data_IF_472475128745
#
_entry.id   IF_472475128745
#
_cell.length_a   1.000
_cell.length_b   1.000
_cell.length_c   1.000
_cell.angle_alpha   90.00
_cell.angle_beta   90.00
_cell.angle_gamma   90.00
#
_symmetry.space_group_name_H-M   'P 1'
#
loop_
_entity.id
_entity.type
_entity.pdbx_description
1 polymer ?
#
# COMPACT_ATOMS: atom_id res chain seq x y z
N UNK A 1 10.31 21.35 0.25
CA UNK A 1 11.53 20.30 1.13
C UNK A 1 11.62 19.01 0.40
N UNK A 2 12.96 18.32 -0.66
CA UNK A 2 13.18 18.11 -1.12
C UNK A 2 13.40 16.51 -0.44
N UNK A 3 12.72 15.52 -0.88
CA UNK A 3 12.83 14.35 -0.14
C UNK A 3 13.59 13.27 -0.94
N UNK A 4 15.21 13.15 -1.19
CA UNK A 4 15.77 12.34 -1.70
C UNK A 4 15.57 10.80 -1.16
N UNK A 5 14.83 10.24 -2.29
CA UNK A 5 14.32 8.62 -2.19
C UNK A 5 15.57 7.91 -1.84
N UNK A 6 16.38 7.19 -1.63
CA UNK A 6 16.88 5.99 -1.73
C UNK A 6 16.71 4.93 -2.66
N UNK A 7 17.35 4.83 -3.76
CA UNK A 7 16.90 3.50 -4.67
C UNK A 7 17.86 2.16 -4.47
N UNK A 8 16.89 1.27 -3.58
CA UNK A 8 17.51 -0.15 -3.29
C UNK A 8 17.15 -1.01 -4.94
N UNK A 9 18.83 -0.95 -6.02
CA UNK A 9 18.86 -2.13 -6.61
C UNK A 9 18.55 -3.58 -5.97
N UNK A 10 17.30 -4.47 -6.31
CA UNK A 10 17.63 -5.48 -6.04
C UNK A 10 18.05 -6.61 -6.74
N UNK A 11 18.94 -7.13 -6.46
CA UNK A 11 19.78 -8.17 -6.94
C UNK A 11 18.50 -9.69 -6.75
N UNK A 12 18.19 -9.89 -7.77
CA UNK A 12 17.37 -11.13 -7.61
C UNK A 12 18.41 -12.52 -7.67
N UNK A 13 18.35 -12.96 -6.82
CA UNK A 13 19.27 -14.21 -6.12
C UNK A 13 18.65 -15.42 -7.00
N UNK A 14 18.55 -16.11 -8.20
CA UNK A 14 17.57 -17.51 -8.37
C UNK A 14 18.69 -18.06 -7.37
N UNK A 15 17.82 -19.90 -7.00
CA UNK A 15 18.20 -20.67 -6.58
C UNK A 15 18.30 -21.86 -7.96
N UNK A 16 19.64 -22.20 -8.08
CA UNK A 16 19.60 -23.40 -9.00
C UNK A 16 20.09 -24.45 -7.86
N UNK A 17 19.71 -25.46 -8.00
CA UNK A 17 19.08 -26.52 -7.21
C UNK A 17 20.83 -27.56 -7.65
N UNK A 18 21.05 -27.95 -6.52
CA UNK A 18 22.33 -29.33 -6.93
C UNK A 18 21.99 -30.74 -7.47
N UNK A 19 22.18 -30.82 -8.41
CA UNK A 19 21.96 -32.39 -8.47
C UNK A 19 22.81 -33.37 -7.75
N UNK A 20 21.77 -34.51 -7.08
CA UNK A 20 22.71 -35.09 -5.80
C UNK A 20 23.60 -36.18 -7.09
N UNK A 21 25.12 -36.31 -6.59
CA UNK A 21 25.66 -37.13 -6.95
C UNK A 21 26.70 -38.29 -6.49
N UNK A 22 25.73 -39.34 -6.43
CA UNK A 22 25.72 -40.53 -6.06
C UNK A 22 26.91 -40.97 -6.47
N UNK A 23 28.39 -40.69 -5.32
CA UNK A 23 29.39 -41.41 -5.30
C UNK A 23 29.81 -42.67 -4.55
N UNK A 24 30.15 -44.04 -4.62
CA UNK A 24 29.87 -45.00 -3.95
C UNK A 24 30.74 -45.37 -3.74
N UNK A 25 31.78 -45.38 -2.66
CA UNK A 25 33.27 -45.93 -2.59
C UNK A 25 32.97 -47.31 -1.27
N UNK A 26 33.68 -48.19 -2.32
CA UNK A 26 34.26 -49.55 -1.91
C UNK A 26 35.54 -49.70 -0.89
N UNK A 27 35.78 -50.27 -0.18
CA UNK A 27 37.11 -50.54 0.19
C UNK A 27 36.95 -50.51 2.34
N UNK A 28 36.86 -51.70 2.41
CA UNK A 28 37.51 -52.50 3.02
C UNK A 28 38.55 -52.12 3.99
N UNK A 29 38.76 -53.07 4.66
CA UNK A 29 39.51 -53.92 5.85
C UNK A 29 39.33 -54.09 7.76
N UNK A 30 39.17 -55.60 7.54
CA UNK A 30 39.13 -56.20 8.64
C UNK A 30 40.42 -56.23 9.11
N UNK A 31 40.93 -55.84 10.24
CA UNK A 31 42.08 -56.17 11.28
C UNK A 31 41.69 -56.94 12.27
N UNK A 32 41.77 -58.48 12.31
CA UNK A 32 41.89 -58.90 13.39
C UNK A 32 42.88 -59.17 14.31
N UNK A 33 43.39 -58.53 15.91
CA UNK A 33 44.67 -58.83 17.03
C UNK A 33 43.71 -59.35 17.65
N UNK A 34 44.44 -60.70 18.08
CA UNK A 34 44.16 -61.16 19.65
C UNK A 34 44.77 -60.84 21.12
N UNK A 35 43.83 -61.46 21.75
CA UNK A 35 44.45 -62.23 22.55
C UNK A 35 43.98 -62.32 24.48
N UNK A 36 43.98 -63.25 24.47
CA UNK A 36 43.85 -63.88 26.01
C UNK A 36 44.67 -63.28 27.36
N UNK A 37 44.38 -62.20 28.08
CA UNK A 37 44.93 -62.63 29.07
C UNK A 37 44.69 -63.00 30.65
N UNK A 38 45.23 -63.64 31.44
CA UNK A 38 44.14 -64.93 32.37
C UNK A 38 44.01 -64.03 33.80
N UNK A 39 42.63 -64.38 34.02
CA UNK A 39 42.11 -64.40 35.19
C UNK A 39 42.93 -64.27 36.76
N UNK A 40 43.44 -62.97 37.26
CA UNK A 40 43.57 -63.00 38.48
C UNK A 40 42.57 -63.19 39.81
N UNK A 41 42.23 -64.07 41.13
CA UNK A 41 41.58 -63.97 41.67
C UNK A 41 41.82 -62.76 42.40
N UNK A 42 41.28 -61.55 42.49
CA UNK A 42 40.84 -60.29 43.15
C UNK A 42 40.03 -60.83 44.63
N UNK A 43 40.63 -60.54 45.97
CA UNK A 43 40.39 -60.72 47.20
C UNK A 43 39.09 -59.50 47.27
N UNK A 44 38.03 -60.32 48.19
CA UNK A 44 36.92 -59.83 48.88
C UNK A 44 37.47 -58.28 49.72
N UNK A 45 37.45 -57.21 49.57
CA UNK A 45 37.80 -55.44 49.74
C UNK A 45 36.19 -55.85 49.80
N UNK A 46 36.28 -54.97 51.09
CA UNK A 46 35.16 -53.71 51.90
C UNK A 46 34.20 -53.23 50.60
N UNK A 47 33.07 -53.85 50.37
CA UNK A 47 31.63 -53.02 49.49
C UNK A 47 31.59 -52.09 49.89
N UNK A 48 31.82 -51.16 49.18
CA UNK A 48 31.94 -49.42 49.32
C UNK A 48 30.40 -49.14 49.67
N UNK A 49 30.00 -48.25 50.49
CA UNK A 49 28.31 -48.37 50.25
C UNK A 49 27.73 -47.93 49.04
N UNK A 50 26.80 -47.96 48.83
CA UNK A 50 25.81 -48.61 47.72
C UNK A 50 25.49 -46.77 47.41
N UNK A 51 25.58 -45.79 48.62
CA UNK A 51 24.72 -44.92 48.16
C UNK A 51 25.29 -43.72 46.91
N UNK A 52 26.72 -43.72 46.92
CA UNK A 52 27.20 -43.14 45.82
C UNK A 52 27.12 -43.64 44.03
N UNK A 53 26.94 -44.32 43.84
CA UNK A 53 26.76 -45.13 42.50
C UNK A 53 25.58 -44.73 42.23
N UNK A 54 24.58 -44.10 42.91
CA UNK A 54 23.14 -43.66 42.50
C UNK A 54 23.00 -42.06 42.09
N UNK A 55 23.86 -41.34 42.48
CA UNK A 55 24.48 -40.19 42.83
C UNK A 55 24.81 -39.71 41.14
N UNK A 56 25.87 -40.14 40.52
CA UNK A 56 26.68 -40.03 39.81
C UNK A 56 25.81 -40.31 38.69
N UNK A 57 24.63 -41.39 38.94
CA UNK A 57 24.23 -42.02 37.39
C UNK A 57 22.92 -40.79 37.56
N UNK A 58 22.24 -40.03 38.51
CA UNK A 58 21.18 -39.55 38.35
C UNK A 58 22.21 -37.60 37.65
N UNK A 59 22.84 -37.19 38.28
CA UNK A 59 24.01 -36.39 37.12
C UNK A 59 24.63 -36.86 35.73
N UNK A 60 24.54 -37.98 35.27
CA UNK A 60 25.28 -38.34 33.97
C UNK A 60 24.13 -38.44 32.80
N UNK A 61 22.81 -38.70 34.17
CA UNK A 61 20.95 -38.74 32.97
C UNK A 61 20.84 -37.31 32.88
N UNK A 62 20.90 -36.21 34.04
CA UNK A 62 20.69 -35.00 33.20
C UNK A 62 21.76 -34.23 32.40
N UNK A 63 22.99 -34.71 32.52
CA UNK A 63 23.73 -34.26 31.22
C UNK A 63 23.33 -34.76 30.14
N UNK A 64 23.05 -36.10 29.94
CA UNK A 64 22.19 -36.35 28.85
C UNK A 64 21.15 -36.09 28.22
N UNK A 65 20.25 -35.72 28.98
CA UNK A 65 19.12 -34.69 28.56
C UNK A 65 19.36 -33.36 28.02
N UNK A 66 20.44 -32.64 28.69
CA UNK A 66 20.81 -31.41 28.46
C UNK A 66 21.69 -31.46 26.85
N UNK A 67 22.64 -32.41 26.28
CA UNK A 67 23.28 -33.19 25.64
C UNK A 67 22.94 -33.42 24.22
N UNK A 68 21.30 -34.23 24.33
CA UNK A 68 20.32 -34.54 23.51
C UNK A 68 20.16 -33.31 23.08
N UNK A 69 19.73 -32.10 23.99
CA UNK A 69 18.73 -30.67 22.68
C UNK A 69 19.97 -29.90 22.95
N UNK A 70 20.85 -29.24 23.59
CA UNK A 70 21.34 -28.48 23.45
C UNK A 70 22.74 -28.53 23.16
N UNK A 71 23.56 -27.69 22.68
CA UNK A 71 24.97 -27.66 22.72
C UNK A 71 25.71 -27.09 23.84
N UNK A 72 26.42 -28.32 24.70
CA UNK A 72 26.52 -28.28 25.88
C UNK A 72 28.07 -28.45 25.87
N UNK A 73 28.98 -27.52 27.03
CA UNK A 73 30.25 -27.71 27.29
C UNK A 73 30.45 -27.91 29.20
N UNK A 74 31.02 -28.49 29.06
CA UNK A 74 31.63 -29.34 30.49
C UNK A 74 32.66 -28.67 31.09
N UNK A 75 32.53 -28.21 32.50
CA UNK A 75 33.40 -27.08 32.95
C UNK A 75 34.06 -27.79 33.94
N UNK A 76 35.52 -27.89 33.68
CA UNK A 76 36.32 -28.48 34.93
C UNK A 76 36.48 -29.73 34.86
N UNK A 77 36.12 -30.58 33.99
CA UNK A 77 35.89 -32.02 33.69
C UNK A 77 34.61 -32.26 34.59
N UNK A 78 33.87 -31.02 35.11
CA UNK A 78 32.50 -31.97 36.41
C UNK A 78 31.78 -32.24 35.31
N UNK A 79 31.05 -33.12 35.23
CA UNK A 79 30.14 -33.42 34.74
C UNK A 79 28.70 -32.90 34.81
N UNK A 80 28.51 -31.89 36.41
CA UNK A 80 27.56 -31.70 36.74
C UNK A 80 27.63 -29.73 36.86
N UNK A 81 28.72 -29.35 36.24
CA UNK A 81 28.94 -28.45 35.72
C UNK A 81 29.02 -27.78 34.23
N UNK A 82 27.72 -26.97 33.94
CA UNK A 82 27.88 -27.06 32.32
C UNK A 82 27.57 -25.59 31.54
N UNK A 83 28.46 -25.08 30.65
CA UNK A 83 27.88 -24.12 30.14
C UNK A 83 26.59 -24.66 28.43
N UNK A 84 25.95 -23.80 28.44
CA UNK A 84 25.22 -24.22 27.32
C UNK A 84 25.37 -22.97 26.47
N UNK A 85 25.55 -23.25 25.40
CA UNK A 85 25.31 -22.29 24.11
C UNK A 85 23.12 -22.33 23.99
N UNK A 86 22.58 -21.01 23.76
CA UNK A 86 21.75 -20.70 23.26
C UNK A 86 21.69 -19.59 22.07
N UNK A 87 21.03 -19.99 20.56
CA UNK A 87 21.25 -19.36 19.70
C UNK A 87 19.66 -18.86 19.30
N UNK A 88 19.08 -17.98 19.62
CA UNK A 88 17.98 -17.28 19.45
C UNK A 88 17.52 -16.70 18.33
N UNK A 89 18.75 -16.28 17.62
CA UNK A 89 18.68 -15.44 16.27
C UNK A 89 20.26 -15.42 15.77
N UNK A 90 20.70 -15.19 14.74
CA UNK A 90 21.48 -14.95 14.04
C UNK A 90 22.65 -14.00 15.10
N UNK A 91 22.07 -12.99 15.15
CA UNK A 91 22.16 -11.85 16.07
C UNK A 91 22.28 -12.06 18.04
N UNK A 92 21.78 -13.04 18.22
CA UNK A 92 21.18 -13.15 19.45
C UNK A 92 22.18 -14.60 20.21
N UNK A 93 23.00 -14.28 20.68
CA UNK A 93 23.78 -15.89 20.93
C UNK A 93 23.84 -15.48 22.65
N UNK A 94 23.41 -16.45 23.36
CA UNK A 94 23.95 -16.23 25.29
C UNK A 94 24.48 -17.91 25.51
N UNK A 95 25.25 -17.46 27.01
CA UNK A 95 25.98 -18.65 27.31
C UNK A 95 25.67 -18.51 28.83
N UNK A 96 24.97 -20.01 29.08
CA UNK A 96 23.93 -20.07 30.54
C UNK A 96 24.88 -21.11 31.07
N UNK A 97 25.75 -20.93 32.41
CA UNK A 97 26.52 -21.68 33.11
C UNK A 97 25.35 -22.49 34.18
N UNK A 98 25.45 -23.62 34.08
CA UNK A 98 24.37 -24.42 35.58
C UNK A 98 25.28 -25.29 36.07
N UNK A 99 25.30 -25.39 37.49
CA UNK A 99 26.23 -26.31 38.55
C UNK A 99 24.66 -26.54 39.40
N UNK A 100 24.85 -28.28 38.91
CA UNK A 100 24.16 -28.77 39.74
C UNK A 100 24.62 -29.99 40.43
N UNK A 101 25.58 -29.76 40.66
CA UNK A 101 26.19 -30.86 41.64
C UNK A 101 25.22 -31.33 43.09
N UNK A 102 24.15 -30.55 43.40
CA UNK A 102 23.71 -31.06 44.34
C UNK A 102 21.99 -31.31 43.82
N UNK A 103 22.13 -31.76 43.05
CA UNK A 103 21.17 -32.30 42.04
C UNK A 103 20.46 -34.09 43.12
N UNK A 104 19.12 -33.90 43.31
CA UNK A 104 18.21 -33.12 43.47
C UNK A 104 17.48 -31.78 43.56
N UNK A 105 18.68 -31.08 44.48
CA UNK A 105 18.69 -29.85 44.53
C UNK A 105 18.77 -28.83 43.53
N UNK A 106 17.76 -27.64 43.72
CA UNK A 106 17.72 -26.49 43.00
C UNK A 106 19.50 -26.03 42.17
N UNK A 107 19.20 -26.05 41.40
CA UNK A 107 20.50 -26.29 40.60
C UNK A 107 20.87 -24.57 40.46
N UNK A 108 22.36 -24.12 40.70
CA UNK A 108 22.64 -22.71 40.99
C UNK A 108 22.87 -22.53 39.24
N UNK A 109 22.23 -21.10 38.67
CA UNK A 109 22.58 -20.51 37.56
C UNK A 109 23.34 -19.05 37.53
N UNK A 110 23.99 -19.24 36.44
CA UNK A 110 25.11 -18.24 36.07
C UNK A 110 24.98 -17.85 34.48
N UNK A 111 24.39 -16.62 34.69
CA UNK A 111 23.99 -15.66 33.27
C UNK A 111 24.87 -14.35 32.46
N UNK A 112 24.96 -14.05 31.67
CA UNK A 112 25.34 -12.84 31.01
C UNK A 112 24.04 -11.69 31.60
N UNK A 113 25.39 -10.98 31.79
CA UNK A 113 24.12 -9.34 32.12
C UNK A 113 23.22 -8.78 31.02
N UNK A 114 23.43 -9.36 29.90
CA UNK A 114 22.43 -8.77 28.69
C UNK A 114 21.31 -9.85 28.75
N UNK A 115 21.38 -11.15 29.40
CA UNK A 115 20.31 -12.08 29.53
C UNK A 115 19.45 -11.62 30.20
N UNK A 116 20.11 -11.28 31.93
CA UNK A 116 19.20 -10.16 32.85
C UNK A 116 18.57 -9.39 32.62
N UNK A 117 18.89 -8.18 31.84
CA UNK A 117 18.50 -7.47 31.04
C UNK A 117 16.88 -8.05 30.31
N UNK A 118 16.98 -8.84 29.95
CA UNK A 118 15.81 -9.70 29.05
C UNK A 118 15.07 -10.35 30.18
N UNK A 119 15.38 -11.26 31.06
CA UNK A 119 15.19 -12.41 31.69
C UNK A 119 15.70 -12.60 32.79
N UNK A 120 14.68 -12.23 33.85
CA UNK A 120 15.64 -12.68 35.59
C UNK A 120 15.02 -14.28 35.77
N UNK A 121 16.10 -15.11 35.58
CA UNK A 121 16.19 -16.48 35.52
C UNK A 121 15.28 -17.12 37.18
N UNK A 122 15.46 -16.65 38.04
CA UNK A 122 14.81 -16.28 39.29
C UNK A 122 13.45 -16.30 39.10
N UNK A 123 12.57 -15.86 37.74
CA UNK A 123 11.42 -15.70 37.42
C UNK A 123 11.17 -17.05 36.98
N UNK A 124 11.43 -17.43 36.08
CA UNK A 124 11.42 -19.26 35.60
C UNK A 124 10.66 -19.83 36.80
N UNK A 125 9.42 -20.34 36.34
CA UNK A 125 8.61 -21.08 36.81
C UNK A 125 8.96 -22.96 37.13
N UNK A 126 10.25 -23.02 35.94
CA UNK A 126 10.73 -24.14 36.43
C UNK A 126 11.97 -24.10 37.68
N UNK A 127 12.38 -23.34 38.04
CA UNK A 127 13.05 -22.95 39.09
C UNK A 127 12.60 -22.49 40.22
N UNK A 128 11.26 -21.93 40.46
CA UNK A 128 10.13 -21.23 41.35
C UNK A 128 9.80 -22.72 41.44
N UNK A 129 9.30 -23.87 41.46
CA UNK A 129 8.86 -24.72 41.76
C UNK A 129 9.23 -25.92 41.34
N UNK A 130 10.56 -25.93 41.66
CA UNK A 130 11.49 -26.67 41.51
C UNK A 130 11.19 -27.56 42.78
N UNK A 131 11.16 -29.32 42.95
CA UNK A 131 11.37 -30.10 43.52
C UNK A 131 12.40 -31.21 43.95
N UNK A 132 12.96 -31.17 44.84
CA UNK A 132 13.90 -31.78 45.44
C UNK A 132 14.02 -33.31 45.69
N UNK A 133 12.68 -33.61 45.01
CA UNK A 133 12.19 -35.49 44.67
C UNK A 133 12.72 -36.14 43.81
N UNK A 134 13.30 -35.42 42.84
CA UNK A 134 14.13 -35.73 41.06
C UNK A 134 12.90 -35.38 40.30
N UNK A 135 11.82 -35.24 40.14
CA UNK A 135 11.05 -35.37 39.50
C UNK A 135 11.37 -33.51 38.66
N UNK A 136 12.06 -33.20 38.74
CA UNK A 136 12.41 -31.73 37.96
C UNK A 136 13.53 -31.92 37.73
N UNK A 137 14.09 -31.43 35.90
CA UNK A 137 15.17 -31.70 35.22
C UNK A 137 15.52 -30.50 35.40
N UNK A 138 17.03 -30.77 35.01
CA UNK A 138 17.84 -29.59 34.60
C UNK A 138 17.24 -28.38 33.18
N UNK A 139 17.22 -29.76 32.11
CA UNK A 139 16.86 -29.24 30.69
C UNK A 139 15.73 -28.14 30.52
N UNK A 140 14.31 -28.60 32.00
CA UNK A 140 13.24 -28.18 31.71
C UNK A 140 13.72 -26.58 32.36
N UNK A 141 14.53 -25.97 32.98
CA UNK A 141 15.16 -24.53 33.07
C UNK A 141 15.75 -23.90 31.75
N UNK A 142 16.14 -25.13 30.96
CA UNK A 142 16.68 -24.52 29.50
C UNK A 142 15.56 -24.60 28.33
N UNK A 143 14.55 -25.18 28.33
CA UNK A 143 13.65 -24.78 27.43
C UNK A 143 12.70 -23.77 27.97
N UNK A 144 12.17 -23.66 28.81
CA UNK A 144 11.80 -22.90 29.79
C UNK A 144 12.27 -21.26 29.28
N UNK A 145 13.89 -21.14 29.65
CA UNK A 145 14.52 -19.77 29.30
C UNK A 145 14.57 -19.56 27.55
N UNK A 146 14.78 -20.69 26.70
CA UNK A 146 14.71 -20.90 25.51
C UNK A 146 13.49 -20.23 25.20
N UNK A 147 12.12 -20.76 25.60
CA UNK A 147 11.34 -20.32 25.15
C UNK A 147 10.65 -18.81 25.21
N UNK A 148 11.20 -18.29 26.77
CA UNK A 148 10.73 -16.91 26.73
C UNK A 148 11.69 -15.83 25.91
N UNK A 149 12.85 -16.66 25.85
CA UNK A 149 13.94 -15.37 24.91
C UNK A 149 13.69 -15.49 23.01
N UNK A 150 12.93 -16.67 22.78
CA UNK A 150 12.48 -16.67 21.69
C UNK A 150 10.90 -15.68 21.35
N UNK A 151 10.12 -15.94 21.99
CA UNK A 151 9.21 -14.98 22.86
C UNK A 151 9.62 -13.49 22.75
N UNK A 152 10.33 -13.03 23.51
CA UNK A 152 10.68 -11.82 23.38
C UNK A 152 11.53 -11.77 22.49
N UNK A 153 12.78 -11.98 21.55
CA UNK A 153 13.18 -11.93 20.50
C UNK A 153 11.94 -11.66 19.12
N UNK A 154 10.86 -12.30 19.30
CA UNK A 154 9.74 -12.11 18.04
C UNK A 154 9.31 -11.08 18.64
N UNK A 155 9.11 -10.37 19.68
CA UNK A 155 8.09 -9.48 19.58
C UNK A 155 8.76 -8.13 19.47
N UNK A 156 10.53 -8.29 19.82
CA UNK A 156 11.61 -7.51 19.03
C UNK A 156 11.33 -7.07 17.86
N UNK A 157 11.08 -8.00 17.07
CA UNK A 157 11.33 -8.62 15.78
C UNK A 157 10.13 -7.96 15.47
N UNK A 158 8.65 -7.54 16.07
CA UNK A 158 7.33 -7.18 15.48
C UNK A 158 7.80 -5.37 15.59
N UNK A 159 8.55 -5.46 17.11
CA UNK A 159 8.50 -4.03 17.28
C UNK A 159 9.37 -2.88 16.09
N UNK A 160 9.95 -3.78 15.62
CA UNK A 160 11.48 -3.10 14.64
C UNK A 160 10.73 -3.05 13.17
N UNK A 161 9.50 -3.83 12.75
CA UNK A 161 8.60 -3.92 11.74
C UNK A 161 7.84 -2.85 11.77
N UNK A 162 7.29 -2.74 13.18
CA UNK A 162 6.11 -1.85 13.16
C UNK A 162 7.17 -0.27 13.10
N UNK A 163 8.11 -0.08 13.60
CA UNK A 163 8.86 1.48 13.52
C UNK A 163 9.18 1.65 11.75
N UNK A 164 9.68 0.26 11.53
CA UNK A 164 10.28 0.28 10.15
C UNK A 164 9.50 0.83 8.68
N UNK A 165 8.02 0.77 9.03
CA UNK A 165 7.19 0.98 8.01
C UNK A 165 6.39 2.35 8.82
N UNK A 166 5.66 2.59 10.18
CA UNK A 166 4.93 3.65 10.51
C UNK A 166 5.97 4.43 11.28
N UNK A 167 5.22 5.59 11.56
CA UNK A 167 5.79 6.72 12.38
C UNK A 167 5.29 5.97 13.91
N UNK A 168 6.16 4.99 14.56
CA UNK A 168 6.15 4.84 16.08
C UNK A 168 7.07 5.33 16.99
N UNK A 169 6.55 4.92 18.35
CA UNK A 169 7.94 5.32 19.22
C UNK A 169 7.23 4.10 20.42
N UNK A 170 8.44 3.33 20.31
CA UNK A 170 8.33 2.63 21.80
C UNK A 170 8.08 3.01 23.09
N UNK A 171 7.01 2.60 23.79
CA UNK A 171 7.20 3.17 25.14
C UNK A 171 7.81 2.39 26.18
N UNK A 172 7.27 1.05 25.77
CA UNK A 172 8.36 -0.34 26.34
C UNK A 172 8.76 -1.37 25.93
N UNK A 173 8.65 -2.41 26.08
CA UNK A 173 9.25 -3.36 25.48
C UNK A 173 7.64 -4.49 24.83
N UNK A 174 6.95 -3.87 25.62
CA UNK A 174 5.35 -4.59 25.18
C UNK A 174 4.21 -3.81 24.76
N UNK A 175 4.79 -2.43 24.49
CA UNK A 175 3.78 -1.29 24.16
C UNK A 175 4.46 -0.39 23.04
N UNK A 176 3.93 -0.20 21.85
CA UNK A 176 4.62 0.46 21.29
C UNK A 176 3.18 1.38 20.54
N UNK A 177 3.46 3.23 20.42
CA UNK A 177 2.61 3.97 20.03
C UNK A 177 2.59 3.88 18.92
N UNK A 178 1.98 3.77 17.88
CA UNK A 178 1.73 4.35 16.60
C UNK A 178 0.69 5.47 16.07
N UNK A 179 1.29 6.17 15.11
CA UNK A 179 0.93 7.70 14.55
C UNK A 179 0.59 7.26 12.70
N UNK A 180 -0.91 7.09 12.70
CA UNK A 180 -1.09 6.72 11.13
C UNK A 180 -1.22 8.23 10.42
N UNK A 181 -0.64 8.45 9.42
CA UNK A 181 -0.59 10.09 8.79
C UNK A 181 -1.89 9.87 7.86
N UNK A 182 -2.53 10.79 7.69
CA UNK A 182 -3.49 10.64 6.17
C UNK A 182 -2.95 11.69 5.31
N UNK A 183 -3.48 11.42 3.91
CA UNK A 183 -3.30 12.34 2.74
C UNK A 183 -3.74 13.93 3.33
N UNK A 184 -5.15 13.98 4.30
CA UNK A 184 -5.22 14.67 4.61
C UNK A 184 -4.34 15.80 6.12
N UNK A 185 -3.37 14.92 5.63
CA UNK A 185 -1.99 15.46 6.99
C UNK A 185 -2.76 15.32 8.46
N UNK A 186 -3.77 14.63 8.75
CA UNK A 186 -4.54 14.20 9.81
C UNK A 186 -4.08 12.60 10.42
N UNK A 187 -3.76 12.84 12.03
CA UNK A 187 -2.77 12.06 12.44
C UNK A 187 -3.41 11.62 13.51
N UNK A 188 -3.90 10.06 13.29
CA UNK A 188 -4.58 9.15 14.35
C UNK A 188 -3.85 8.54 15.29
N UNK A 189 -3.57 8.63 16.38
CA UNK A 189 -2.71 7.88 17.70
C UNK A 189 -3.70 6.27 17.75
N UNK A 190 -2.62 5.39 17.93
CA UNK A 190 -3.01 4.14 18.63
C UNK A 190 -1.24 3.42 19.05
N UNK A 191 -2.43 2.40 20.02
CA UNK A 191 -1.12 1.80 21.12
C UNK A 191 -1.94 0.74 20.39
N UNK A 192 -0.38 -0.09 20.19
CA UNK A 192 -0.22 -1.76 20.13
C UNK A 192 0.20 -2.27 21.44
N UNK A 193 0.17 -3.09 21.71
CA UNK A 193 0.18 -4.40 22.89
C UNK A 193 1.08 -5.45 22.56
N UNK A 194 1.93 -6.22 22.58
CA UNK A 194 2.52 -6.82 22.28
C UNK A 194 2.67 -8.38 23.33
N UNK A 195 1.85 -8.05 24.07
CA UNK A 195 2.17 -9.12 25.10
C UNK A 195 1.12 -10.02 24.81
N UNK A 196 -0.06 -9.98 24.25
CA UNK A 196 -0.46 -11.36 23.95
C UNK A 196 -0.55 -12.04 22.53
N UNK A 197 0.81 -12.03 22.19
CA UNK A 197 1.56 -12.82 21.29
C UNK A 197 1.78 -14.12 21.61
N UNK A 198 0.94 -15.53 20.81
CA UNK A 198 1.20 -15.30 19.13
C UNK A 198 -0.22 -14.78 19.13
N UNK A 199 -0.96 -14.71 19.48
CA UNK A 199 -2.38 -14.26 19.81
C UNK A 199 -2.84 -13.01 19.09
N UNK A 200 -3.42 -12.34 18.44
CA UNK A 200 -4.04 -11.18 18.00
C UNK A 200 -3.05 -10.25 19.07
N UNK A 201 -2.65 -8.94 18.22
CA UNK A 201 -2.29 -8.03 19.51
C UNK A 201 -3.27 -6.86 19.54
N UNK A 202 -2.98 -6.55 21.39
CA UNK A 202 -3.94 -5.82 21.67
C UNK A 202 -3.89 -4.78 21.25
N UNK A 203 -4.67 -3.93 20.50
CA UNK A 203 -4.86 -1.98 20.55
C UNK A 203 -5.96 -1.39 20.91
N UNK A 204 -5.44 -0.40 21.22
CA UNK A 204 -6.20 0.60 22.24
C UNK A 204 -5.90 2.02 20.88
N UNK A 205 -7.08 2.31 20.51
CA UNK A 205 -7.70 3.16 19.53
C UNK A 205 -8.05 4.51 20.31
N UNK A 206 -7.23 5.52 19.87
CA UNK A 206 -8.14 7.06 20.38
C UNK A 206 -9.28 7.01 20.09
N UNK A 207 -10.32 8.26 20.43
CA UNK A 207 -11.55 8.57 20.82
C UNK A 207 -12.00 8.99 18.58
N UNK A 208 -11.32 9.14 18.49
CA UNK A 208 -11.20 10.10 16.71
C UNK A 208 -11.12 8.30 16.04
N UNK A 209 -10.15 8.02 16.33
CA UNK A 209 -10.12 6.76 15.26
C UNK A 209 -11.52 5.60 15.66
N UNK A 210 -11.34 5.89 16.54
CA UNK A 210 -12.80 5.05 17.27
C UNK A 210 -14.42 5.34 16.63
N UNK A 211 -14.27 6.34 15.98
CA UNK A 211 -14.96 7.32 15.31
C UNK A 211 -15.20 6.02 13.44
N UNK A 212 -14.12 5.95 13.54
CA UNK A 212 -13.73 5.14 12.36
C UNK A 212 -14.03 4.10 12.48
N UNK A 213 -13.28 3.01 13.00
CA UNK A 213 -12.94 2.01 13.25
C UNK A 213 -13.64 1.20 14.92
N UNK A 214 -15.16 1.54 14.82
CA UNK A 214 -15.68 0.94 16.06
C UNK A 214 -14.99 0.21 16.92
N UNK A 215 -14.56 -1.40 16.59
CA UNK A 215 -13.99 -2.08 17.01
C UNK A 215 -13.01 -3.35 15.96
N UNK A 216 -11.71 -2.99 16.42
CA UNK A 216 -10.38 -3.47 16.03
C UNK A 216 -11.00 -5.14 15.71
N UNK A 217 -11.38 -6.06 16.33
CA UNK A 217 -11.96 -7.34 15.92
C UNK A 217 -12.73 -7.42 15.30
N UNK A 218 -13.40 -6.32 14.28
CA UNK A 218 -14.38 -6.72 13.32
C UNK A 218 -13.48 -6.50 11.87
N UNK A 219 -12.20 -6.44 11.80
CA UNK A 219 -11.20 -5.98 10.93
C UNK A 219 -10.73 -7.68 10.37
N UNK A 220 -10.70 -7.61 8.75
CA UNK A 220 -10.19 -9.01 8.26
C UNK A 220 -9.13 -9.36 9.31
N UNK A 221 -7.90 -8.58 9.00
CA UNK A 221 -6.36 -9.15 9.44
C UNK A 221 -6.52 -9.61 10.67
N UNK A 222 -7.53 -9.25 11.77
CA UNK A 222 -7.69 -9.33 13.36
C UNK A 222 -8.30 -10.90 12.66
N UNK A 223 -9.42 -11.71 12.35
CA UNK A 223 -9.91 -12.46 11.99
C UNK A 223 -9.44 -13.43 11.60
N UNK A 224 -8.67 -12.99 10.36
CA UNK A 224 -7.40 -14.48 10.18
C UNK A 224 -6.18 -14.25 10.76
N UNK A 225 -5.99 -13.92 11.77
CA UNK A 225 -4.78 -13.50 12.72
C UNK A 225 -3.98 -14.98 12.61
N UNK A 226 -2.75 -14.77 11.74
CA UNK A 226 -1.56 -16.42 11.74
C UNK A 226 -0.42 -15.44 11.99
N UNK A 227 0.29 -15.78 13.23
CA UNK A 227 1.66 -15.30 14.06
C UNK A 227 2.40 -15.76 12.67
N UNK A 228 2.47 -16.93 12.33
CA UNK A 228 3.28 -17.59 11.30
C UNK A 228 3.32 -17.07 9.75
N UNK A 229 2.18 -16.13 9.17
CA UNK A 229 2.19 -15.66 8.30
C UNK A 229 2.03 -14.30 8.06
N UNK A 230 1.60 -13.96 9.41
CA UNK A 230 1.00 -12.37 9.32
C UNK A 230 1.76 -11.50 10.09
N UNK A 231 1.82 -10.37 10.13
CA UNK A 231 2.57 -9.28 10.65
C UNK A 231 1.62 -8.04 11.65
N UNK A 232 2.19 -7.95 12.84
CA UNK A 232 1.27 -6.65 12.54
C UNK A 232 1.02 -5.23 12.17
N UNK A 233 1.95 -5.48 11.11
CA UNK A 233 1.82 -4.11 10.41
C UNK A 233 0.55 -4.62 9.52
N UNK A 234 0.39 -5.88 8.91
CA UNK A 234 -1.00 -6.29 8.40
C UNK A 234 -2.23 -5.30 8.70
N UNK A 235 -2.53 -5.43 9.88
CA UNK A 235 -3.35 -5.07 10.56
C UNK A 235 -3.61 -3.47 10.52
N UNK A 236 -2.14 -2.80 10.83
CA UNK A 236 -1.95 -1.82 11.38
C UNK A 236 -2.26 -1.06 9.72
N UNK A 237 -1.65 -1.29 8.31
CA UNK A 237 -2.38 -1.44 7.02
C UNK A 237 -3.85 -1.01 6.71
N UNK A 238 -4.32 -2.36 7.46
CA UNK A 238 -5.87 -2.51 7.25
C UNK A 238 -6.56 -0.90 7.61
N UNK A 239 -5.86 -1.10 9.29
CA UNK A 239 -6.11 0.14 9.57
C UNK A 239 -6.10 1.88 8.97
N UNK A 240 -5.09 2.02 8.27
CA UNK A 240 -4.43 2.85 8.10
C UNK A 240 -5.76 2.81 6.36
N UNK A 241 -5.68 1.71 6.03
CA UNK A 241 -6.67 2.42 4.90
C UNK A 241 -8.24 2.33 4.95
N UNK A 242 -8.90 2.06 5.99
CA UNK A 242 -9.99 2.00 6.34
C UNK A 242 -9.99 3.91 6.50
N UNK A 243 -9.47 4.35 7.74
CA UNK A 243 -9.05 5.57 7.83
C UNK A 243 -8.75 6.52 6.46
N UNK A 244 -7.89 6.34 5.42
CA UNK A 244 -7.53 6.99 4.38
C UNK A 244 -8.60 6.99 3.62
N UNK A 245 -9.40 5.78 3.37
CA UNK A 245 -10.98 5.59 2.98
C UNK A 245 -11.55 6.73 3.36
N UNK A 246 -12.26 6.77 4.45
CA UNK A 246 -12.75 7.97 5.19
C UNK A 246 -12.77 9.17 5.13
N UNK A 247 -11.05 9.64 5.85
CA UNK A 247 -10.31 11.33 5.14
C UNK A 247 -10.80 11.28 3.85
N UNK A 248 -10.48 10.83 2.70
CA UNK A 248 -11.05 10.33 1.37
C UNK A 248 -12.16 11.07 0.85
N UNK A 249 -13.05 10.36 1.32
CA UNK A 249 -14.77 10.71 1.12
C UNK A 249 -14.86 12.06 1.82
N UNK A 250 -14.26 12.33 2.88
CA UNK A 250 -14.67 13.36 3.52
C UNK A 250 -14.13 14.92 2.91
N UNK A 251 -13.06 14.40 2.22
CA UNK A 251 -12.41 15.26 1.59
C UNK A 251 -12.96 15.97 0.33
N UNK A 252 -13.09 15.01 -0.32
CA UNK A 252 -13.85 15.30 -1.24
C UNK A 252 -15.48 15.82 -1.26
N UNK A 253 -16.02 15.10 -0.22
CA UNK A 253 -17.24 15.98 -0.02
C UNK A 253 -17.32 17.37 0.55
N UNK A 254 -16.11 18.24 1.08
CA UNK A 254 -15.81 19.30 1.60
C UNK A 254 -15.19 20.13 0.10
N UNK A 255 -14.88 19.49 -0.70
CA UNK A 255 -14.57 19.92 -2.38
C UNK A 255 -16.05 20.43 -2.35
N UNK A 256 -16.73 19.24 -2.90
CA UNK A 256 -17.84 19.20 -3.53
C UNK A 256 -19.16 20.05 -2.81
N UNK A 257 -18.82 20.86 -1.66
CA UNK A 257 -19.93 21.59 -1.01
C UNK A 257 -19.72 22.83 -1.99
N UNK A 258 -18.74 23.02 -2.81
CA UNK A 258 -18.58 23.92 -3.22
C UNK A 258 -19.70 24.37 -4.48
N UNK A 259 -20.42 22.82 -4.85
CA UNK A 259 -21.35 23.05 -5.55
C UNK A 259 -23.03 23.31 -5.08
N UNK A 260 -24.36 23.47 -5.57
CA UNK A 260 -25.30 23.96 -5.18
C UNK A 260 -25.61 23.30 -4.10
N UNK A 261 -26.14 21.70 -4.11
CA UNK A 261 -26.32 21.13 -3.05
C UNK A 261 -26.05 19.69 -3.43
N UNK A 262 -24.95 19.15 -1.92
CA UNK A 262 -24.47 17.63 -2.07
C UNK A 262 -25.29 17.52 -1.22
N UNK A 263 -25.21 16.39 -1.08
CA UNK A 263 -26.26 15.09 0.10
C UNK A 263 -25.39 13.99 0.37
N UNK A 264 -24.95 13.70 1.64
CA UNK A 264 -24.25 12.17 1.11
C UNK A 264 -25.09 11.29 2.16
N UNK A 265 -25.36 9.92 1.94
CA UNK A 265 -26.32 9.43 1.90
C UNK A 265 -25.09 7.99 2.64
N UNK A 266 -24.75 8.47 4.10
CA UNK A 266 -23.36 7.10 3.63
C UNK A 266 -23.60 5.88 4.17
N UNK A 267 -24.80 5.14 4.90
CA UNK A 267 -25.40 4.24 4.53
C UNK A 267 -25.78 2.81 3.48
N UNK A 268 -26.28 4.30 2.14
CA UNK A 268 -26.29 3.76 0.77
C UNK A 268 -24.79 3.94 -0.20
N UNK A 269 -23.49 4.58 0.69
CA UNK A 269 -22.51 5.08 0.30
C UNK A 269 -23.30 5.97 -1.23
N UNK A 270 -23.94 6.58 -1.48
CA UNK A 270 -24.43 7.68 -2.40
C UNK A 270 -24.32 9.16 -1.94
N UNK A 271 -23.69 9.70 -3.10
CA UNK A 271 -24.13 11.11 -2.86
C UNK A 271 -24.83 11.74 -3.97
N UNK A 272 -25.62 12.96 -3.60
CA UNK A 272 -26.34 13.34 -4.67
C UNK A 272 -25.96 14.62 -4.88
N UNK A 273 -25.60 14.81 -5.86
CA UNK A 273 -24.98 16.30 -6.47
C UNK A 273 -26.55 17.28 -7.56
N UNK A 274 -26.70 18.34 -7.08
CA UNK A 274 -27.23 19.49 -7.83
C UNK A 274 -25.90 20.04 -8.57
N UNK A 275 -25.91 20.71 -9.83
CA UNK A 275 -25.54 21.21 -10.52
C UNK A 275 -25.84 22.26 -11.22
N UNK A 276 -26.00 23.45 -11.25
CA UNK A 276 -26.62 24.79 -11.99
C UNK A 276 -25.92 24.90 -13.53
N UNK A 277 -26.57 24.61 -14.57
CA UNK A 277 -26.12 24.82 -15.55
C UNK A 277 -26.37 26.35 -16.14
N UNK A 278 -25.96 27.78 -15.76
CA UNK A 278 -26.60 29.18 -16.62
C UNK A 278 -26.63 28.39 -18.20
N UNK A 279 -27.76 28.36 -18.46
CA UNK A 279 -28.00 28.24 -20.10
C UNK A 279 -28.82 29.95 -20.58
N UNK A 280 -28.64 30.57 -21.64
CA UNK A 280 -29.13 31.61 -21.99
C UNK A 280 -30.25 31.88 -21.75
N UNK A 281 -31.02 31.15 -21.87
CA UNK A 281 -32.68 30.76 -21.68
C UNK A 281 -32.91 30.78 -20.14
N UNK A 282 -32.65 29.66 -19.63
CA UNK A 282 -33.28 30.03 -18.11
C UNK A 282 -31.68 28.96 -17.51
N UNK A 283 -32.01 28.67 -16.08
CA UNK A 283 -31.24 28.25 -15.40
C UNK A 283 -31.49 26.67 -15.76
N UNK A 284 -30.52 25.63 -15.59
CA UNK A 284 -31.52 24.32 -15.75
C UNK A 284 -30.48 23.80 -14.88
N UNK A 285 -31.23 23.02 -13.53
CA UNK A 285 -30.78 21.97 -12.54
C UNK A 285 -30.32 20.67 -13.16
N UNK A 286 -29.00 20.07 -12.84
CA UNK A 286 -28.58 18.99 -13.38
C UNK A 286 -28.60 18.53 -12.16
N UNK A 287 -29.07 16.70 -11.93
CA UNK A 287 -28.87 16.21 -10.57
C UNK A 287 -28.33 14.82 -11.09
N UNK A 288 -27.37 14.66 -10.10
CA UNK A 288 -26.33 13.65 -10.50
C UNK A 288 -26.43 12.76 -8.80
N UNK A 289 -26.48 11.18 -9.65
CA UNK A 289 -26.56 10.66 -8.27
C UNK A 289 -24.65 9.76 -8.56
N UNK A 290 -23.86 9.63 -7.48
CA UNK A 290 -22.68 9.02 -7.34
C UNK A 290 -23.04 8.30 -6.35
N UNK A 291 -22.83 6.76 -6.79
CA UNK A 291 -22.76 5.45 -6.16
C UNK A 291 -21.10 5.25 -5.99
N UNK A 292 -21.02 5.05 -4.77
CA UNK A 292 -19.53 4.57 -4.41
C UNK A 292 -19.42 3.39 -3.99
N UNK A 293 -18.30 2.73 -4.75
CA UNK A 293 -17.99 1.11 -4.09
C UNK A 293 -17.80 1.04 -2.84
N UNK A 294 -17.50 -0.24 -2.49
CA UNK A 294 -16.83 -1.14 -1.23
C UNK A 294 -15.50 -0.39 -1.10
N UNK A 295 -14.83 -0.46 -1.67
CA UNK A 295 -13.33 -0.31 -2.37
C UNK A 295 -12.72 1.28 -2.89
N UNK A 296 -13.70 2.22 -3.04
CA UNK A 296 -13.35 3.74 -3.36
C UNK A 296 -12.41 3.92 -1.83
N UNK A 297 -11.65 4.47 -2.62
CA UNK A 297 -11.36 5.16 -4.18
C UNK A 297 -10.48 4.30 -4.95
N UNK A 298 -10.01 2.79 -4.57
CA UNK A 298 -9.75 1.96 -5.79
C UNK A 298 -10.67 1.49 -6.90
N UNK A 299 -11.95 1.31 -7.02
CA UNK A 299 -12.84 1.12 -7.80
C UNK A 299 -13.61 2.76 -8.49
N UNK A 300 -13.51 2.51 -9.23
CA UNK A 300 -13.90 3.82 -9.91
C UNK A 300 -15.85 3.98 -9.53
N UNK A 301 -16.33 5.10 -9.02
CA UNK A 301 -17.27 5.48 -8.84
C UNK A 301 -18.48 5.71 -9.85
N UNK A 302 -19.78 5.09 -10.14
CA UNK A 302 -20.80 5.30 -11.02
C UNK A 302 -21.70 6.08 -10.61
N UNK A 303 -21.60 7.27 -11.93
CA UNK A 303 -22.13 8.42 -11.91
C UNK A 303 -23.24 8.11 -12.94
N UNK A 304 -24.46 8.55 -12.16
CA UNK A 304 -26.21 8.47 -12.92
C UNK A 304 -26.54 9.81 -13.20
N UNK A 305 -27.13 10.66 -14.24
CA UNK A 305 -27.56 11.45 -14.51
C UNK A 305 -29.19 11.41 -13.97
N UNK A 306 -29.19 12.34 -13.29
CA UNK A 306 -31.52 11.67 -13.11
C UNK A 306 -32.40 12.59 -13.11
N UNK A 307 -31.35 13.87 -13.81
CA UNK A 307 -32.51 15.06 -14.65
C UNK A 307 -32.29 14.61 -16.05
N UNK A 308 -33.91 14.64 -16.70
CA UNK A 308 -34.16 14.52 -17.88
C UNK A 308 -33.62 15.65 -19.03
N UNK A 309 -33.00 14.76 -20.12
CA UNK A 309 -31.93 16.12 -20.86
C UNK A 309 -32.77 16.24 -22.20
N UNK A 310 -33.13 17.09 -22.23
CA UNK A 310 -34.22 17.20 -23.70
C UNK A 310 -33.49 17.48 -25.00
N UNK A 311 -32.17 17.92 -25.25
CA UNK A 311 -31.22 18.17 -25.80
C UNK A 311 -30.02 17.54 -26.14
N UNK A 312 -30.23 16.29 -26.99
CA UNK A 312 -29.22 15.25 -27.72
C UNK A 312 -28.23 15.70 -27.79
N UNK A 313 -27.75 16.78 -28.09
CA UNK A 313 -26.36 17.31 -28.04
C UNK A 313 -25.61 17.47 -26.70
N UNK A 314 -26.39 18.08 -25.40
CA UNK A 314 -26.05 18.29 -24.06
C UNK A 314 -25.99 16.79 -23.40
N UNK A 315 -26.63 15.62 -23.80
CA UNK A 315 -26.73 14.26 -23.79
C UNK A 315 -25.35 13.29 -24.25
N UNK A 316 -24.88 13.86 -25.65
CA UNK A 316 -23.85 13.37 -25.68
C UNK A 316 -22.56 13.92 -25.62
N UNK A 317 -22.37 15.41 -25.32
CA UNK A 317 -21.12 15.59 -24.46
C UNK A 317 -21.04 15.45 -22.61
N UNK A 318 -22.27 15.00 -22.57
CA UNK A 318 -22.38 14.79 -20.89
C UNK A 318 -21.79 13.15 -20.66
N UNK A 319 -21.92 12.44 -21.84
CA UNK A 319 -21.93 11.18 -22.26
C UNK A 319 -20.05 10.86 -22.65
N UNK A 320 -19.84 11.80 -23.55
CA UNK A 320 -18.64 12.12 -23.85
C UNK A 320 -17.28 12.39 -22.31
N UNK A 321 -18.32 13.37 -21.53
CA UNK A 321 -17.82 13.96 -20.33
C UNK A 321 -17.49 12.58 -19.55
N UNK A 322 -18.29 11.72 -19.30
CA UNK A 322 -18.38 10.36 -18.55
C UNK A 322 -16.95 9.85 -18.78
N UNK A 323 -16.49 9.93 -19.85
CA UNK A 323 -15.69 8.76 -20.13
C UNK A 323 -14.22 9.00 -19.55
N UNK A 324 -13.78 10.45 -18.58
CA UNK A 324 -13.18 10.80 -17.45
C UNK A 324 -13.12 9.48 -16.62
N UNK A 325 -13.65 9.08 -16.58
CA UNK A 325 -14.28 7.88 -15.51
C UNK A 325 -13.22 6.51 -15.80
N UNK A 326 -13.14 5.99 -17.29
CA UNK A 326 -12.17 5.20 -18.01
C UNK A 326 -10.65 5.25 -17.66
N UNK A 327 -10.25 6.67 -17.10
CA UNK A 327 -9.30 7.11 -16.51
C UNK A 327 -8.82 7.20 -15.38
N UNK A 328 -9.96 6.38 -14.57
CA UNK A 328 -10.10 6.61 -12.94
C UNK A 328 -9.07 5.89 -12.44
N UNK A 329 -8.22 6.13 -11.25
CA UNK A 329 -7.26 5.54 -10.22
C UNK A 329 -7.62 5.90 -9.16
N UNK A 330 -6.64 5.49 -8.57
CA UNK A 330 -6.92 5.89 -6.54
C UNK A 330 -6.57 7.02 -6.57
N UNK A 331 -5.92 8.10 -7.17
CA UNK A 331 -5.54 9.43 -6.85
C UNK A 331 -6.27 10.12 -7.93
N UNK A 332 -7.45 9.96 -8.71
CA UNK A 332 -8.89 10.80 -9.14
C UNK A 332 -9.63 11.12 -8.13
N UNK A 333 -10.01 12.21 -8.28
CA UNK A 333 -10.94 12.88 -7.17
C UNK A 333 -12.19 13.22 -7.75
N UNK A 334 -13.33 13.16 -7.35
CA UNK A 334 -14.78 13.29 -7.72
C UNK A 334 -14.45 14.84 -8.31
N UNK A 335 -13.84 15.88 -7.34
CA UNK A 335 -13.93 17.10 -8.27
C UNK A 335 -13.94 17.21 -9.59
N UNK A 336 -12.72 16.64 -9.80
CA UNK A 336 -12.21 16.81 -11.04
C UNK A 336 -13.41 16.41 -12.26
N UNK A 337 -13.82 15.22 -12.20
CA UNK A 337 -14.92 14.41 -12.83
C UNK A 337 -15.96 15.82 -13.25
N UNK A 338 -16.18 16.06 -12.23
CA UNK A 338 -17.38 17.45 -11.97
C UNK A 338 -17.21 18.54 -12.70
N UNK A 339 -15.88 18.95 -12.33
CA UNK A 339 -15.36 20.08 -13.41
C UNK A 339 -15.38 19.87 -14.54
N UNK A 340 -15.09 18.58 -14.76
CA UNK A 340 -15.02 18.10 -16.58
C UNK A 340 -16.23 18.29 -16.76
N UNK A 341 -17.50 17.20 -16.15
CA UNK A 341 -18.57 17.59 -16.46
C UNK A 341 -19.10 18.74 -16.93
N UNK A 342 -19.16 19.57 -15.94
CA UNK A 342 -19.04 20.93 -15.58
C UNK A 342 -18.86 22.27 -16.97
N UNK A 343 -17.55 21.76 -17.19
CA UNK A 343 -16.82 22.50 -18.21
C UNK A 343 -17.55 22.00 -19.75
N UNK A 344 -18.05 20.83 -19.57
CA UNK A 344 -18.71 20.32 -21.22
C UNK A 344 -19.98 20.55 -20.70
N UNK A 345 -20.92 20.60 -19.95
CA UNK A 345 -22.50 21.01 -19.98
C UNK A 345 -22.29 22.65 -20.38
N UNK A 346 -21.12 23.60 -19.97
CA UNK A 346 -21.25 24.56 -20.41
C UNK A 346 -21.20 25.30 -21.85
N UNK A 347 -20.14 24.23 -22.71
CA UNK A 347 -19.94 24.18 -23.81
C UNK A 347 -20.74 23.51 -24.77
N UNK A 348 -21.59 22.83 -24.74
CA UNK A 348 -22.64 22.50 -25.14
C UNK A 348 -24.17 23.58 -24.91
N UNK A 349 -23.88 24.25 -24.01
CA UNK A 349 -24.94 24.96 -23.77
C UNK A 349 -24.86 26.43 -24.83
N UNK A 350 -23.58 26.93 -25.20
CA UNK A 350 -22.95 27.94 -25.46
C UNK A 350 -23.05 27.54 -27.00
N UNK A 351 -22.68 26.22 -27.56
CA UNK A 351 -23.33 25.46 -28.49
C UNK A 351 -24.54 25.86 -29.10
N UNK A 352 -25.32 25.04 -28.07
CA UNK A 352 -27.13 24.97 -28.67
C UNK A 352 -27.38 26.50 -28.14
N UNK A 353 -27.21 27.35 -27.60
CA UNK A 353 -27.78 28.95 -27.78
C UNK A 353 -27.62 29.57 -28.72
N UNK A 354 -26.31 29.49 -29.70
CA UNK A 354 -26.19 30.04 -30.42
C UNK A 354 -26.48 29.60 -31.85
N UNK A 355 -27.62 27.97 -32.01
CA UNK A 355 -27.66 27.42 -32.85
C UNK A 355 -29.54 27.61 -32.86
N UNK A 356 -30.15 27.63 -31.82
CA UNK A 356 -31.33 27.90 -31.55
C UNK A 356 -31.84 29.39 -31.52
N UNK A 357 -31.12 30.60 -31.07
CA UNK A 357 -31.17 31.77 -31.27
C UNK A 357 -30.79 32.37 -32.52
N UNK A 358 -30.23 31.48 -33.66
CA UNK A 358 -29.77 31.85 -34.93
C UNK A 358 -29.36 33.21 -34.77
N UNK A 359 -28.40 33.13 -33.47
CA UNK A 359 -28.08 34.99 -33.26
C UNK A 359 -26.94 34.88 -34.44
N UNK A 360 -27.59 36.28 -35.10
CA UNK A 360 -27.21 37.15 -36.24
C UNK A 360 -25.72 37.90 -35.46
N UNK A 361 -25.24 38.39 -36.25
CA UNK A 361 -23.95 39.24 -35.36
C UNK A 361 -24.89 40.09 -35.53
N UNK A 362 -24.47 40.85 -34.41
CA UNK A 362 -24.84 41.88 -33.98
C UNK A 362 -24.20 43.61 -34.77
N UNK A 363 -23.22 43.19 -35.67
CA UNK A 363 -22.91 44.19 -36.64
C UNK A 363 -23.29 43.70 -38.27
N UNK A 364 -22.65 42.83 -38.45
CA UNK A 364 -22.37 42.20 -39.87
C UNK A 364 -24.26 41.72 -40.18
N UNK A 365 -24.96 41.62 -38.99
CA UNK A 365 -26.67 40.69 -39.73
C UNK A 365 -26.27 39.01 -39.91
N UNK A 366 -25.26 38.44 -40.47
CA UNK A 366 -24.08 37.26 -40.65
C UNK A 366 -24.74 36.15 -39.52
N UNK A 367 -25.36 34.76 -39.98
CA UNK A 367 -25.42 34.13 -39.08
C UNK A 367 -24.35 34.00 -38.33
N UNK A 368 -24.01 33.63 -36.80
CA UNK A 368 -22.75 33.35 -36.18
C UNK A 368 -22.20 31.74 -36.29
N UNK A 369 -23.25 31.25 -37.06
CA UNK A 369 -22.65 29.43 -37.46
C UNK A 369 -23.05 29.12 -38.48
N UNK A 370 -21.72 29.20 -39.95
CA UNK A 370 -22.47 28.74 -41.08
C UNK A 370 -22.71 27.64 -40.61
N UNK A 371 -23.84 27.39 -41.15
CA UNK A 371 -24.68 25.61 -41.25
C UNK A 371 -23.78 25.56 -42.08
N UNK A 372 -22.81 24.25 -42.32
CA UNK A 372 -21.98 23.34 -43.48
C UNK A 372 -23.77 23.08 -43.67
N UNK A 373 -23.62 23.59 -45.07
CA UNK A 373 -24.72 22.79 -45.78
C UNK A 373 -24.37 21.11 -46.18
N UNK A 374 -25.12 20.36 -45.67
CA UNK A 374 -25.00 18.79 -45.78
C UNK A 374 -24.97 18.39 -47.28
N UNK A 375 -23.66 18.08 -47.23
CA UNK A 375 -22.48 18.10 -49.10
C UNK A 375 -24.15 16.99 -49.21
N UNK A 376 -24.41 17.30 -50.37
CA UNK A 376 -25.86 16.38 -51.21
C UNK A 376 -25.09 15.51 -51.49
N UNK A 377 -25.45 14.42 -51.03
CA UNK A 377 -24.56 12.91 -51.47
C UNK A 377 -24.76 12.54 -52.95
N UNK A 378 -23.21 12.45 -53.25
CA UNK A 378 -23.27 12.58 -54.46
C UNK A 378 -23.45 10.67 -54.61
N UNK A 379 -23.99 10.48 -56.14
CA UNK A 379 -24.07 9.12 -56.46
C UNK A 379 -23.04 8.29 -56.40
N UNK A 380 -22.93 6.71 -55.65
CA UNK A 380 -22.07 6.00 -55.71
C UNK A 380 -21.45 5.58 -57.04
N UNK A 381 -20.49 5.50 -57.46
CA UNK A 381 -19.69 5.24 -58.40
C UNK A 381 -18.44 4.81 -58.18
N UNK A 382 -18.57 3.25 -58.34
CA UNK A 382 -16.94 2.20 -58.01
C UNK A 382 -16.60 1.51 -59.52
N UNK A 383 -15.62 0.54 -59.22
CA UNK A 383 -14.27 1.02 -59.49
C UNK A 383 -13.43 0.27 -60.58
N UNK A 384 -12.33 1.46 -60.84
CA UNK A 384 -11.20 0.90 -61.58
C UNK A 384 -9.78 1.34 -61.30
N UNK A 385 -8.70 0.99 -61.21
CA UNK A 385 -7.76 0.30 -61.53
C UNK A 385 -6.35 1.55 -61.51
N UNK A 386 -5.31 1.13 -60.60
CA UNK A 386 -3.88 1.00 -61.23
C UNK A 386 -2.40 2.50 -61.57
N UNK A 387 -2.33 2.82 -60.68
CA UNK A 387 -0.25 3.16 -60.79
C UNK A 387 -0.22 3.49 -61.74
N UNK A 388 1.63 3.65 -61.69
CA UNK A 388 2.45 4.62 -60.63
C UNK A 388 2.50 5.85 -61.27
N UNK A 389 3.56 6.53 -60.17
CA UNK A 389 4.71 7.84 -60.33
C UNK A 389 5.88 7.52 -61.05
N UNK A 390 6.72 8.40 -61.53
CA UNK A 390 7.63 9.65 -60.76
C UNK A 390 7.78 10.67 -61.01
N UNK A 391 8.53 11.14 -60.41
CA UNK A 391 9.52 12.60 -60.05
C UNK A 391 9.30 13.71 -60.86
N UNK A 392 9.24 15.07 -59.98
CA UNK A 392 9.57 16.14 -59.88
C UNK A 392 9.88 17.26 -59.31
N UNK A 393 10.74 18.13 -58.84
CA UNK A 393 11.35 18.68 -57.78
C UNK A 393 10.50 20.28 -57.66
N UNK A 394 10.84 21.17 -56.88
CA UNK A 394 10.16 22.05 -56.15
C UNK A 394 10.21 23.43 -57.25
N UNK A 395 8.96 23.75 -57.72
CA UNK A 395 8.95 25.43 -57.73
C UNK A 395 8.72 26.74 -57.11
N UNK A 396 9.18 27.39 -56.88
CA UNK A 396 8.84 28.51 -55.70
C UNK A 396 7.51 29.33 -56.39
N UNK A 397 7.04 29.84 -54.98
CA UNK A 397 5.72 30.45 -54.87
C UNK A 397 5.60 31.57 -55.92
N UNK A 398 4.92 32.02 -56.74
CA UNK A 398 4.61 33.03 -57.17
C UNK A 398 3.52 33.49 -56.51
N UNK A 399 4.03 34.64 -56.85
CA UNK A 399 3.28 36.28 -55.96
C UNK A 399 1.77 36.11 -56.60
N UNK A 400 0.24 36.22 -55.85
CA UNK A 400 -0.90 36.54 -56.13
C UNK A 400 -0.68 37.91 -56.77
N UNK A 401 -1.36 38.55 -57.79
CA UNK A 401 -1.87 39.48 -58.33
C UNK A 401 -3.61 39.59 -58.23
N UNK A 402 -3.45 40.52 -57.67
CA UNK A 402 -5.10 40.89 -57.40
C UNK A 402 -6.14 40.76 -58.62
N UNK A 403 -6.98 41.54 -57.66
CA UNK A 403 -8.75 41.87 -58.78
C UNK A 403 -9.72 40.76 -59.30
N UNK A 404 -10.38 39.80 -58.32
CA UNK A 404 -11.70 39.94 -58.38
C UNK A 404 -12.44 41.13 -57.87
N UNK A 405 -12.93 41.99 -57.92
CA UNK A 405 -14.19 43.00 -56.94
C UNK A 405 -15.38 42.13 -57.12
N UNK A 406 -15.73 41.93 -56.06
CA UNK A 406 -17.37 41.52 -55.46
C UNK A 406 -16.74 41.97 -54.05
N UNK A 407 -17.63 43.23 -54.02
CA UNK A 407 -17.28 43.88 -52.87
C UNK A 407 -18.41 43.65 -51.33
N UNK A 408 -17.93 41.89 -50.95
CA UNK A 408 -18.02 41.44 -49.58
C UNK A 408 -16.71 41.36 -48.75
N UNK A 409 -16.72 42.17 -47.88
CA UNK A 409 -15.85 42.71 -46.89
C UNK A 409 -16.13 41.27 -46.57
N UNK A 410 -14.64 40.61 -46.45
CA UNK A 410 -14.52 39.09 -45.82
C UNK A 410 -14.36 39.53 -44.09
N UNK A 411 -15.51 39.48 -43.31
CA UNK A 411 -15.35 39.73 -41.53
C UNK A 411 -15.27 38.75 -41.24
N UNK A 412 -14.11 38.40 -41.62
CA UNK A 412 -13.92 36.84 -40.95
C UNK A 412 -12.44 37.30 -40.35
N UNK A 413 -12.14 36.25 -39.21
CA UNK A 413 -10.93 36.43 -38.37
C UNK A 413 -10.68 35.19 -37.98
N UNK A 414 -9.49 34.69 -37.99
CA UNK A 414 -9.15 33.58 -36.96
C UNK A 414 -8.12 33.49 -35.50
N UNK A 415 -9.02 32.97 -34.73
CA UNK A 415 -8.15 33.06 -33.36
C UNK A 415 -6.88 32.13 -33.51
N UNK A 416 -5.78 32.67 -33.33
CA UNK A 416 -4.29 32.96 -33.59
C UNK A 416 -4.06 31.02 -32.73
N UNK A 417 -4.60 30.65 -31.92
CA UNK A 417 -4.14 29.40 -31.02
C UNK A 417 -5.08 28.12 -31.74
N UNK A 418 -6.09 28.16 -32.09
CA UNK A 418 -7.08 27.44 -32.47
C UNK A 418 -7.62 27.54 -34.07
N UNK A 419 -7.49 28.28 -34.24
CA UNK A 419 -8.07 28.42 -35.87
C UNK A 419 -9.49 28.74 -36.33
N UNK A 420 -10.29 28.74 -35.31
CA UNK A 420 -11.82 28.80 -35.28
C UNK A 420 -11.92 30.28 -36.07
N UNK A 421 -13.13 30.21 -37.05
CA UNK A 421 -13.47 31.52 -37.87
C UNK A 421 -14.50 32.16 -36.91
N UNK A 422 -13.69 33.40 -36.35
CA UNK A 422 -14.87 34.55 -35.69
C UNK A 422 -15.15 35.31 -36.90
N UNK A 423 -16.47 36.43 -36.70
CA UNK A 423 -16.62 37.53 -37.13
C UNK A 423 -15.32 38.66 -36.79
N UNK A 424 -15.04 39.33 -37.40
CA UNK A 424 -13.72 40.32 -36.66
C UNK A 424 -14.44 40.99 -35.90
N UNK A 425 -15.55 41.87 -35.92
CA UNK A 425 -15.91 42.95 -34.77
C UNK A 425 -16.45 41.64 -33.85
N UNK A 426 -17.20 40.81 -33.50
CA UNK A 426 -17.08 39.87 -32.57
C UNK A 426 -16.45 39.24 -31.99
N UNK A 427 -15.05 38.85 -32.53
CA UNK A 427 -13.77 38.08 -32.11
C UNK A 427 -13.16 39.59 -30.96
N UNK A 428 -13.21 41.12 -31.48
CA UNK A 428 -12.75 42.30 -31.27
C UNK A 428 -13.65 42.56 -29.68
N UNK A 429 -14.65 42.02 -29.94
CA UNK A 429 -16.11 42.57 -29.22
C UNK A 429 -15.34 41.27 -27.75
N UNK A 430 -15.42 40.26 -27.93
CA UNK A 430 -15.21 39.18 -27.27
C UNK A 430 -13.65 39.47 -26.31
N UNK A 431 -12.72 39.46 -27.39
CA UNK A 431 -11.57 40.22 -26.57
C UNK A 431 -11.30 41.15 -26.09
N UNK A 432 -12.38 42.14 -25.75
CA UNK A 432 -12.54 43.64 -25.14
C UNK A 432 -13.10 42.97 -24.27
N UNK A 433 -14.13 42.17 -24.19
CA UNK A 433 -14.90 41.72 -22.68
C UNK A 433 -14.24 40.75 -21.76
N UNK A 434 -13.98 39.57 -22.25
CA UNK A 434 -13.75 38.60 -21.30
C UNK A 434 -11.83 38.53 -22.04
N UNK A 435 -11.45 39.36 -22.79
CA UNK A 435 -9.67 39.59 -22.93
C UNK A 435 -9.06 37.86 -23.17
N UNK A 436 -9.91 36.75 -23.57
CA UNK A 436 -10.08 35.51 -24.22
C UNK A 436 -10.30 34.95 -25.49
N UNK A 437 -10.08 33.91 -25.67
CA UNK A 437 -10.92 33.69 -27.30
C UNK A 437 -11.74 32.72 -26.88
N UNK A 438 -13.54 32.35 -27.50
CA UNK A 438 -14.32 31.91 -26.86
C UNK A 438 -14.38 30.73 -26.94
N UNK A 439 -13.96 30.06 -27.77
CA UNK A 439 -13.60 28.67 -28.26
C UNK A 439 -12.78 28.19 -27.14
N UNK A 440 -11.16 28.40 -27.12
CA UNK A 440 -10.20 27.85 -26.42
C UNK A 440 -9.47 28.51 -25.04
N UNK A 441 -10.32 29.87 -24.95
CA UNK A 441 -10.35 30.73 -23.37
C UNK A 441 -8.40 30.79 -23.16
N UNK A 442 -7.93 30.78 -24.41
CA UNK A 442 -6.73 31.42 -24.44
C UNK A 442 -6.93 33.16 -25.08
N UNK A 443 -5.58 34.06 -24.35
CA UNK A 443 -5.25 34.91 -24.27
C UNK A 443 -4.66 36.07 -25.78
N UNK A 444 -4.97 36.77 -26.46
CA UNK A 444 -4.25 36.99 -28.05
C UNK A 444 -3.24 37.64 -28.09
N UNK A 445 -2.55 37.35 -28.83
CA UNK A 445 -0.73 38.13 -28.50
C UNK A 445 0.12 37.45 -27.46
N UNK A 446 -0.26 36.59 -26.54
CA UNK A 446 1.02 35.87 -25.93
C UNK A 446 1.22 34.48 -27.08
N UNK A 447 1.87 34.80 -27.50
CA UNK A 447 3.08 33.71 -28.16
C UNK A 447 3.51 33.10 -27.08
N UNK A 448 3.42 31.91 -26.18
CA UNK A 448 4.36 31.59 -25.24
C UNK A 448 4.88 30.67 -26.32
N UNK A 449 6.28 31.05 -25.92
CA UNK A 449 7.65 30.47 -27.02
C UNK A 449 7.55 28.43 -26.99
N UNK A 450 7.72 28.16 -28.10
CA UNK A 450 7.36 26.49 -27.65
C UNK A 450 8.61 26.03 -27.04
N UNK A 451 8.50 25.05 -26.36
CA UNK A 451 9.61 24.67 -25.31
C UNK A 451 10.55 23.93 -26.62
N UNK A 452 11.63 23.95 -26.26
CA UNK A 452 12.71 23.58 -27.45
C UNK A 452 12.87 22.03 -26.14
#
# INVERSE_FOLDING_TARGET
MIFNEPIFEGMVMNPENPENNEEKEEGKDTQEIPAETPEQPVSEADQPDSSYEDTDTLLANELTYLMNEFQVDIVDEVISRVRIYISVSVELNFIIGIDYTLYPKKPLLTVQEELKQILDPETLDSVKNWKEDGSSHVVDIVRELESNLVSSNKKKLQARLIVGEFKANEVDENQITVDIVTFGLREYRLEVFLDSLPNPPRMELSNELKAIIPDVNQLNAVKTWDFSVMSINDILREIQWEVDKKARIQFELDLLYSLDRVEYKELERKIEIDMRGQMKTADVTFKFEVQLPEDYPQSKPIIKLLSEVSDDQVAKQMESAMKILDSWSSFTYLVDVFDTISKSILKASIATCIICHKMECPVCKKPMVKVEAEPAQAPQESPAETQPAPDQPPAEPEAPTAETASGEEVCITECPHCNKPYHQHCWEQNIQAIKKCAFCMREPGVVTPEPD
#
